data_IF_572766325333
#
_entry.id   IF_572766325333
#
_cell.length_a   1.000
_cell.length_b   1.000
_cell.length_c   1.000
_cell.angle_alpha   90.00
_cell.angle_beta   90.00
_cell.angle_gamma   90.00
#
_symmetry.space_group_name_H-M   'P 1'
#
loop_
_entity.id
_entity.type
_entity.pdbx_description
1 polymer ?
#
# COMPACT_ATOMS: atom_id res chain seq x y z
N UNK A 1 21.59 -3.09 -89.18
CA UNK A 1 20.92 -2.64 -88.24
C UNK A 1 20.62 -2.58 -87.24
N UNK A 2 21.60 -1.80 -86.03
CA UNK A 2 21.81 -2.46 -84.42
C UNK A 2 20.47 -1.67 -84.07
N UNK A 3 20.26 -2.40 -83.15
CA UNK A 3 19.05 -2.01 -81.64
C UNK A 3 19.74 -2.38 -80.61
N UNK A 4 19.60 -0.69 -80.02
CA UNK A 4 19.98 -0.41 -78.95
C UNK A 4 19.25 -0.95 -77.72
N UNK A 5 19.27 -1.42 -77.15
CA UNK A 5 17.98 -1.66 -75.85
C UNK A 5 18.81 -0.84 -74.61
N UNK A 6 17.77 0.05 -74.53
CA UNK A 6 18.06 0.60 -73.67
C UNK A 6 17.46 -0.35 -71.82
N UNK A 7 18.01 0.08 -71.41
CA UNK A 7 17.73 -0.64 -69.81
C UNK A 7 17.12 0.95 -69.02
N UNK A 8 16.51 0.54 -68.46
CA UNK A 8 15.85 1.72 -67.76
C UNK A 8 15.98 1.04 -66.39
N UNK A 9 16.73 1.80 -65.21
CA UNK A 9 17.28 1.84 -63.69
C UNK A 9 15.94 2.34 -62.92
N UNK A 10 14.92 1.82 -62.64
CA UNK A 10 14.18 2.43 -61.47
C UNK A 10 15.21 2.77 -60.35
N UNK A 11 14.92 3.62 -60.02
CA UNK A 11 14.96 3.87 -58.51
C UNK A 11 14.21 2.99 -57.61
N UNK A 12 15.43 2.45 -56.58
CA UNK A 12 14.98 1.70 -54.87
C UNK A 12 14.46 2.99 -54.54
N UNK A 13 12.77 3.19 -54.10
CA UNK A 13 12.60 4.02 -53.33
C UNK A 13 12.52 3.06 -51.89
N UNK A 14 13.29 3.66 -50.96
CA UNK A 14 13.54 3.35 -49.80
C UNK A 14 11.88 3.75 -49.10
N UNK A 15 11.28 2.91 -48.87
CA UNK A 15 10.32 3.31 -48.26
C UNK A 15 10.56 3.20 -46.62
N UNK A 16 10.54 4.41 -46.28
CA UNK A 16 10.33 4.95 -44.58
C UNK A 16 9.52 3.68 -43.71
N UNK A 17 10.04 3.26 -42.59
CA UNK A 17 8.79 2.44 -42.29
C UNK A 17 7.27 3.30 -41.87
N UNK A 18 6.43 2.55 -42.09
CA UNK A 18 4.90 3.32 -41.77
C UNK A 18 4.65 3.17 -40.36
N UNK A 19 4.76 4.92 -40.01
CA UNK A 19 3.79 5.27 -38.54
C UNK A 19 3.30 4.11 -38.19
N UNK A 20 2.85 3.78 -37.05
CA UNK A 20 1.86 2.75 -36.23
C UNK A 20 0.64 3.86 -36.35
N UNK A 21 -0.52 3.30 -36.36
CA UNK A 21 -1.67 4.25 -36.30
C UNK A 21 -2.02 4.09 -34.85
N UNK A 22 -1.42 3.36 -33.80
CA UNK A 22 -1.73 3.71 -32.39
C UNK A 22 -0.18 3.45 -31.75
N UNK A 23 0.31 3.90 -30.84
CA UNK A 23 1.51 3.57 -29.90
C UNK A 23 1.67 2.28 -29.62
N UNK A 24 2.68 2.04 -28.89
CA UNK A 24 3.04 0.51 -28.54
C UNK A 24 2.79 0.98 -26.83
N UNK A 25 1.86 -0.30 -26.34
CA UNK A 25 1.63 0.03 -25.07
C UNK A 25 3.13 0.25 -24.14
N UNK A 26 2.43 1.00 -22.98
CA UNK A 26 3.21 1.63 -22.16
C UNK A 26 2.86 0.59 -20.94
N UNK A 27 4.05 -0.75 -20.61
CA UNK A 27 3.07 -1.75 -19.55
C UNK A 27 4.11 -0.57 -18.12
N UNK A 28 3.54 -0.97 -17.47
CA UNK A 28 4.08 -0.94 -15.82
C UNK A 28 3.51 -2.38 -14.63
N UNK A 29 4.40 -3.01 -14.36
CA UNK A 29 4.43 -4.51 -13.53
C UNK A 29 3.74 -3.71 -12.62
N UNK A 30 2.14 -4.17 -12.47
CA UNK A 30 1.86 -4.11 -10.80
C UNK A 30 2.06 -5.25 -9.71
N UNK A 31 2.60 -4.76 -8.77
CA UNK A 31 3.36 -5.07 -7.46
C UNK A 31 4.59 -5.07 -7.19
N UNK A 32 5.32 -4.49 -8.32
CA UNK A 32 6.89 -4.53 -8.12
C UNK A 32 7.51 -3.10 -7.87
N UNK A 33 8.65 -3.34 -7.57
CA UNK A 33 9.57 -1.86 -7.48
C UNK A 33 9.69 -1.44 -8.44
N UNK A 34 9.66 -0.39 -8.71
CA UNK A 34 9.84 0.03 -10.48
C UNK A 34 11.32 0.75 -10.23
N UNK A 35 12.23 0.52 -11.65
CA UNK A 35 13.40 0.68 -11.61
C UNK A 35 13.14 2.44 -12.43
N UNK A 36 13.39 3.56 -11.87
CA UNK A 36 13.00 4.84 -12.44
C UNK A 36 14.21 4.83 -13.38
N UNK A 37 13.46 5.32 -15.03
CA UNK A 37 13.85 5.70 -15.75
C UNK A 37 14.56 4.60 -16.70
N UNK A 38 14.70 2.80 -16.28
CA UNK A 38 14.49 2.36 -16.98
C UNK A 38 13.20 1.28 -17.90
N UNK A 39 13.67 0.49 -18.76
CA UNK A 39 12.67 -0.08 -19.36
C UNK A 39 12.91 -0.62 -20.31
N UNK A 40 12.45 -2.11 -20.73
CA UNK A 40 12.43 -3.35 -21.30
C UNK A 40 11.55 -2.71 -22.82
N UNK A 41 12.00 -2.79 -23.88
CA UNK A 41 11.62 -2.68 -25.03
C UNK A 41 11.77 -4.11 -25.80
N UNK A 42 9.75 -4.36 -26.40
CA UNK A 42 9.98 -5.70 -27.18
C UNK A 42 9.24 -5.45 -28.42
N UNK A 43 10.30 -5.94 -29.19
CA UNK A 43 9.63 -6.41 -30.47
C UNK A 43 8.65 -7.37 -30.90
N UNK A 44 8.54 -7.23 -31.74
CA UNK A 44 7.03 -8.31 -32.84
C UNK A 44 7.73 -9.51 -33.05
N UNK A 45 7.18 -10.66 -31.97
CA UNK A 45 8.38 -11.76 -32.57
C UNK A 45 8.76 -11.99 -33.95
N UNK A 46 8.06 -11.77 -35.04
CA UNK A 46 8.46 -11.79 -36.85
C UNK A 46 9.14 -10.66 -37.26
N UNK A 47 9.66 -9.92 -36.14
CA UNK A 47 10.15 -8.62 -36.63
C UNK A 47 11.58 -9.21 -36.94
N UNK A 48 12.53 -8.38 -38.27
CA UNK A 48 13.53 -8.80 -38.76
C UNK A 48 14.61 -8.75 -37.68
N UNK A 49 16.09 -9.17 -37.67
CA UNK A 49 17.19 -8.75 -36.61
C UNK A 49 17.72 -6.93 -37.17
N UNK A 50 17.64 -6.63 -38.61
CA UNK A 50 17.25 -5.31 -38.45
C UNK A 50 16.98 -4.63 -37.90
N UNK A 51 15.84 -4.86 -37.82
CA UNK A 51 14.88 -3.74 -36.90
C UNK A 51 14.84 -3.90 -35.42
N UNK A 52 15.67 -4.39 -34.99
CA UNK A 52 16.49 -4.94 -33.62
C UNK A 52 17.49 -3.25 -33.67
N UNK A 53 18.30 -3.33 -34.54
CA UNK A 53 19.11 -2.90 -34.68
C UNK A 53 18.63 -1.45 -35.53
N UNK A 54 17.66 -1.13 -36.15
CA UNK A 54 16.89 -0.25 -36.19
C UNK A 54 16.12 0.60 -35.25
N UNK A 55 15.69 -0.09 -34.29
CA UNK A 55 14.95 0.35 -32.89
C UNK A 55 15.91 0.73 -32.24
N UNK A 56 17.08 0.14 -31.88
CA UNK A 56 18.37 0.64 -31.13
C UNK A 56 18.82 2.04 -31.49
N UNK A 57 18.97 2.95 -32.40
CA UNK A 57 19.44 3.47 -33.37
C UNK A 57 18.39 4.77 -33.49
N UNK A 58 17.12 4.38 -32.91
CA UNK A 58 16.05 5.33 -32.66
C UNK A 58 16.09 6.19 -31.31
N UNK A 59 16.90 6.12 -30.25
CA UNK A 59 17.19 6.45 -28.56
C UNK A 59 18.78 6.80 -28.84
N UNK A 60 19.31 7.97 -27.76
CA UNK A 60 20.47 8.22 -27.60
C UNK A 60 21.10 7.39 -26.21
N UNK A 61 21.60 6.52 -26.67
CA UNK A 61 22.75 5.60 -25.83
C UNK A 61 22.19 4.29 -26.45
N UNK A 62 23.43 3.73 -24.99
CA UNK A 62 23.73 2.25 -25.24
C UNK A 62 22.35 1.24 -24.35
N UNK A 63 22.41 0.01 -25.44
CA UNK A 63 21.29 -0.83 -24.51
C UNK A 63 22.24 -1.32 -23.34
N UNK A 64 21.48 -1.68 -22.33
CA UNK A 64 22.18 -2.44 -20.90
C UNK A 64 22.24 -3.72 -21.16
N UNK A 65 21.18 -4.52 -22.02
CA UNK A 65 21.18 -6.01 -22.25
C UNK A 65 20.64 -5.77 -23.50
N UNK A 66 20.38 -6.82 -24.26
CA UNK A 66 20.01 -6.81 -25.78
C UNK A 66 19.49 -8.34 -26.19
N UNK A 67 18.56 -8.67 -26.23
CA UNK A 67 17.56 -9.72 -26.18
C UNK A 67 17.71 -10.41 -27.88
N UNK A 68 17.77 -11.47 -27.85
CA UNK A 68 17.46 -11.88 -29.61
C UNK A 68 17.58 -13.37 -28.92
N UNK A 69 16.45 -13.43 -28.66
CA UNK A 69 15.92 -15.52 -28.60
C UNK A 69 15.00 -15.93 -29.17
N UNK A 70 14.04 -16.86 -29.50
CA UNK A 70 12.89 -17.17 -30.06
C UNK A 70 12.01 -16.95 -29.43
N UNK A 71 11.01 -16.30 -29.69
CA UNK A 71 10.01 -15.77 -28.81
C UNK A 71 10.36 -14.36 -28.08
N UNK A 72 11.28 -13.73 -28.05
CA UNK A 72 11.74 -12.83 -27.61
C UNK A 72 13.28 -12.04 -27.97
N UNK A 73 11.92 -11.07 -28.71
CA UNK A 73 13.35 -10.21 -29.16
C UNK A 73 13.23 -8.61 -28.37
N UNK A 74 14.28 -7.61 -28.11
CA UNK A 74 13.98 -6.32 -28.03
C UNK A 74 15.54 -5.91 -26.95
N UNK A 75 15.44 -5.03 -26.18
CA UNK A 75 16.41 -4.64 -25.50
C UNK A 75 16.53 -4.00 -24.29
N UNK A 76 17.00 -4.00 -23.05
CA UNK A 76 16.73 -3.01 -22.07
C UNK A 76 17.71 -1.95 -21.88
N UNK A 77 17.30 -0.47 -21.76
CA UNK A 77 18.28 0.59 -21.54
C UNK A 77 17.54 1.18 -20.73
N UNK A 78 17.90 2.64 -20.52
CA UNK A 78 17.91 4.10 -20.17
C UNK A 78 16.93 4.95 -20.87
N UNK A 79 16.01 5.16 -20.44
CA UNK A 79 15.04 5.94 -21.72
C UNK A 79 14.86 7.24 -21.35
N UNK A 80 14.83 8.34 -21.92
CA UNK A 80 14.22 9.86 -21.46
C UNK A 80 12.40 9.88 -22.02
N UNK A 81 11.56 10.88 -21.96
CA UNK A 81 10.05 11.05 -22.40
C UNK A 81 10.13 10.73 -23.96
N UNK A 82 11.14 11.55 -24.82
CA UNK A 82 11.28 11.82 -25.94
C UNK A 82 11.80 10.68 -26.45
N UNK A 83 12.59 9.52 -25.96
CA UNK A 83 12.90 7.97 -26.58
C UNK A 83 11.87 7.48 -26.40
N UNK A 84 11.16 7.27 -25.22
CA UNK A 84 9.55 6.59 -24.99
C UNK A 84 8.66 6.86 -26.27
N UNK A 85 8.75 8.21 -26.37
CA UNK A 85 7.67 8.50 -28.10
C UNK A 85 8.14 8.39 -28.82
N UNK A 86 9.27 8.05 -29.39
CA UNK A 86 9.62 7.60 -30.68
C UNK A 86 9.51 6.29 -30.97
N UNK A 87 9.78 5.48 -29.27
CA UNK A 87 9.62 3.68 -29.50
C UNK A 87 8.68 3.37 -29.20
N UNK A 88 7.24 4.30 -29.14
CA UNK A 88 6.25 3.41 -28.71
C UNK A 88 5.74 3.95 -30.83
N UNK A 89 6.03 4.92 -30.99
CA UNK A 89 5.66 5.75 -32.67
C UNK A 89 6.67 4.28 -33.89
N UNK A 90 7.26 3.41 -33.33
CA UNK A 90 8.01 2.69 -34.30
C UNK A 90 7.01 1.28 -34.91
N UNK A 91 6.86 0.88 -36.17
CA UNK A 91 6.25 -0.23 -35.98
C UNK A 91 6.80 -1.53 -35.83
N UNK A 92 8.09 -1.86 -35.43
CA UNK A 92 8.18 -3.19 -35.00
C UNK A 92 8.42 -3.64 -33.71
N UNK A 93 7.97 -2.10 -32.58
CA UNK A 93 7.68 -2.25 -30.99
C UNK A 93 6.49 -3.29 -31.01
N UNK A 94 6.18 -4.06 -30.05
CA UNK A 94 5.11 -4.58 -29.75
C UNK A 94 4.40 -3.85 -28.54
N UNK A 95 5.18 -3.69 -27.29
CA UNK A 95 4.95 -3.05 -26.02
C UNK A 95 6.68 -2.51 -25.36
N UNK A 96 6.27 -1.48 -24.91
CA UNK A 96 7.47 -1.20 -23.62
C UNK A 96 7.02 -1.30 -22.31
N UNK A 97 7.80 -2.08 -21.45
CA UNK A 97 7.35 -1.88 -20.34
C UNK A 97 8.61 -1.47 -19.01
N UNK A 98 7.99 -1.01 -18.13
CA UNK A 98 9.23 -0.83 -17.09
C UNK A 98 9.59 -1.80 -16.68
N UNK A 99 11.20 -1.49 -16.48
CA UNK A 99 11.75 -2.32 -15.59
C UNK A 99 12.05 -2.34 -14.57
N UNK A 100 11.62 -3.89 -13.39
CA UNK A 100 11.51 -3.54 -12.14
C UNK A 100 12.19 -4.48 -11.39
N UNK A 101 12.31 -4.79 -10.11
CA UNK A 101 13.02 -5.44 -9.34
C UNK A 101 12.65 -6.28 -8.80
N UNK A 102 13.31 -7.82 -9.25
CA UNK A 102 13.30 -9.26 -8.99
C UNK A 102 14.39 -9.50 -7.74
N UNK A 103 12.98 -9.53 -6.33
CA UNK A 103 13.48 -10.03 -5.61
C UNK A 103 13.59 -11.53 -5.17
N UNK A 104 15.00 -12.11 -4.35
CA UNK A 104 14.09 -13.40 -3.54
C UNK A 104 12.94 -12.82 -2.55
N UNK A 105 11.99 -13.59 -2.29
CA UNK A 105 11.47 -13.33 -1.13
C UNK A 105 11.33 -14.19 0.04
N UNK A 106 12.25 -13.50 0.82
CA UNK A 106 12.88 -14.65 1.76
C UNK A 106 11.67 -14.06 3.17
N UNK A 107 10.45 -15.05 3.49
CA UNK A 107 9.62 -15.28 4.41
C UNK A 107 10.55 -15.67 5.76
N UNK A 108 10.13 -14.52 6.75
CA UNK A 108 10.40 -15.08 8.02
C UNK A 108 9.29 -15.31 8.97
N UNK A 109 9.53 -16.34 10.14
CA UNK A 109 8.76 -16.71 10.78
C UNK A 109 9.40 -15.79 12.24
N UNK A 110 8.41 -15.14 12.68
CA UNK A 110 8.44 -15.08 14.53
C UNK A 110 7.43 -16.08 15.17
N UNK A 111 7.99 -16.71 15.71
CA UNK A 111 8.27 -17.63 16.89
C UNK A 111 7.17 -16.94 17.77
N UNK A 112 6.24 -17.48 18.69
CA UNK A 112 5.77 -16.56 19.52
C UNK A 112 4.85 -15.60 19.65
N UNK A 113 4.94 -14.89 18.17
CA UNK A 113 4.04 -13.87 17.77
C UNK A 113 2.64 -14.25 18.61
N UNK A 114 2.36 -12.59 18.96
CA UNK A 114 0.76 -12.58 19.74
C UNK A 114 -0.15 -13.34 18.56
N UNK A 115 -1.77 -13.55 19.04
CA UNK A 115 -2.31 -14.38 18.07
C UNK A 115 -2.83 -13.09 17.03
N UNK A 116 -2.82 -12.02 17.22
CA UNK A 116 -3.28 -10.75 16.27
C UNK A 116 -2.56 -10.88 14.87
N UNK A 117 -1.15 -10.75 15.15
CA UNK A 117 -0.38 -10.57 13.77
C UNK A 117 -0.85 -11.96 13.63
N UNK A 118 -0.40 -13.42 14.32
CA UNK A 118 -0.09 -14.46 13.93
C UNK A 118 -1.52 -14.38 13.00
N UNK A 119 -2.81 -14.67 12.97
CA UNK A 119 -3.58 -14.90 12.27
C UNK A 119 -3.51 -14.25 11.32
N UNK A 120 -3.17 -13.33 11.11
CA UNK A 120 -3.47 -12.16 9.66
C UNK A 120 -1.93 -13.11 8.89
N UNK A 121 -1.23 -14.06 8.78
CA UNK A 121 -0.15 -14.96 8.09
C UNK A 121 -0.73 -16.23 7.96
N UNK A 122 -1.83 -16.73 8.62
CA UNK A 122 -2.38 -17.97 8.19
C UNK A 122 -3.77 -17.96 7.53
N UNK A 123 -4.33 -18.54 6.63
CA UNK A 123 -5.51 -19.29 6.41
C UNK A 123 -6.68 -19.80 7.46
N UNK A 124 -6.00 -20.49 8.30
CA UNK A 124 -6.64 -21.43 9.23
C UNK A 124 -5.74 -21.31 10.61
N UNK A 125 -5.88 -21.37 11.53
CA UNK A 125 -5.23 -21.34 13.00
C UNK A 125 -4.28 -19.60 13.14
N UNK A 126 -3.45 -19.82 14.26
CA UNK A 126 -2.16 -19.06 14.57
C UNK A 126 -1.15 -19.74 15.00
N UNK A 127 0.21 -19.60 14.09
CA UNK A 127 1.57 -20.55 15.02
C UNK A 127 2.02 -19.63 14.28
N UNK A 128 2.97 -18.62 15.23
CA UNK A 128 4.04 -17.53 14.61
C UNK A 128 3.14 -16.62 13.51
N UNK A 129 4.82 -15.46 13.47
CA UNK A 129 3.99 -14.78 12.35
C UNK A 129 4.93 -14.62 11.18
N UNK A 130 4.14 -14.71 10.22
CA UNK A 130 5.11 -15.17 8.77
C UNK A 130 5.06 -14.16 7.69
N UNK A 131 6.09 -13.46 7.73
CA UNK A 131 6.31 -12.54 6.80
C UNK A 131 7.37 -12.03 6.31
N UNK A 132 7.55 -11.63 5.10
CA UNK A 132 8.65 -10.92 4.13
C UNK A 132 9.46 -9.84 4.69
N UNK A 133 10.60 -10.05 4.41
CA UNK A 133 11.72 -9.42 5.08
C UNK A 133 11.94 -8.01 5.11
N UNK A 134 10.91 -7.54 3.67
CA UNK A 134 10.77 -5.91 3.66
C UNK A 134 9.80 -5.29 4.99
N UNK A 135 9.11 -6.23 5.45
CA UNK A 135 8.59 -5.86 6.71
C UNK A 135 7.77 -4.23 6.85
N UNK A 136 7.43 -3.73 5.79
CA UNK A 136 7.17 -2.41 5.59
C UNK A 136 8.32 -1.00 5.55
N UNK A 137 9.97 -1.78 4.85
CA UNK A 137 10.70 -0.82 4.94
C UNK A 137 10.49 0.26 3.62
N UNK A 138 11.11 1.60 4.58
CA UNK A 138 10.70 2.54 3.33
C UNK A 138 9.01 3.64 3.48
N UNK A 139 8.29 2.52 4.18
CA UNK A 139 6.71 3.59 4.44
C UNK A 139 6.94 4.31 5.51
N UNK A 140 6.02 5.17 5.70
CA UNK A 140 5.64 6.32 6.67
C UNK A 140 3.96 5.72 7.48
N UNK A 141 3.93 5.37 8.27
CA UNK A 141 2.68 5.41 8.98
C UNK A 141 2.62 6.33 9.98
N UNK A 142 1.55 7.09 10.01
CA UNK A 142 0.68 7.93 10.67
C UNK A 142 -0.22 7.26 11.90
N UNK A 143 -0.30 7.80 13.12
CA UNK A 143 -1.13 7.93 14.45
C UNK A 143 -1.80 9.07 14.46
N UNK A 144 -2.90 9.18 14.48
CA UNK A 144 -3.92 9.72 13.84
C UNK A 144 -4.89 9.71 15.59
N UNK A 145 -4.01 9.91 16.74
CA UNK A 145 -4.96 9.36 17.94
C UNK A 145 -4.46 10.04 19.43
N UNK A 146 -4.08 9.68 20.50
CA UNK A 146 -3.51 9.82 21.78
C UNK A 146 -2.38 10.34 21.61
N UNK A 147 -1.71 10.19 20.85
CA UNK A 147 -0.09 10.63 20.35
C UNK A 147 0.70 9.24 20.61
N UNK A 148 1.96 9.07 20.73
CA UNK A 148 2.86 7.78 20.78
C UNK A 148 3.83 8.11 21.93
N UNK A 149 4.14 7.06 22.68
CA UNK A 149 5.70 6.98 23.98
C UNK A 149 6.41 6.67 22.83
N UNK A 150 6.78 7.87 22.23
CA UNK A 150 8.03 7.56 20.90
C UNK A 150 9.59 7.36 21.64
N UNK A 151 9.61 6.84 22.95
CA UNK A 151 10.87 6.51 23.45
C UNK A 151 10.21 5.00 24.17
N UNK A 152 9.62 4.10 23.64
CA UNK A 152 8.84 2.93 24.09
C UNK A 152 9.99 1.85 23.12
N UNK A 153 11.22 1.13 23.97
CA UNK A 153 12.47 0.38 23.32
C UNK A 153 11.82 -0.74 21.58
N UNK A 154 10.08 -1.02 21.80
CA UNK A 154 9.64 -1.71 21.20
C UNK A 154 9.52 -0.98 19.74
N UNK A 155 9.89 0.51 19.31
CA UNK A 155 9.95 1.29 17.98
C UNK A 155 11.36 1.07 17.80
N UNK A 156 12.25 1.07 18.46
CA UNK A 156 13.96 0.89 18.18
C UNK A 156 14.24 2.42 17.36
N UNK A 157 13.57 3.59 17.88
CA UNK A 157 13.95 5.00 17.55
C UNK A 157 12.65 5.18 15.92
N UNK A 158 12.40 3.98 16.12
CA UNK A 158 11.63 4.63 14.23
C UNK A 158 10.02 5.45 14.75
N UNK A 159 10.05 5.95 15.85
CA UNK A 159 8.68 6.75 15.96
C UNK A 159 9.13 8.49 16.63
N UNK A 160 8.26 8.86 15.91
CA UNK A 160 8.47 10.23 15.84
C UNK A 160 7.38 10.95 16.29
N UNK A 161 6.86 12.12 17.27
CA UNK A 161 6.39 12.92 17.57
C UNK A 161 6.21 14.24 16.46
N UNK A 162 5.16 14.54 15.98
CA UNK A 162 5.07 15.15 14.81
C UNK A 162 4.19 16.52 15.14
N UNK A 163 2.93 16.40 15.67
CA UNK A 163 1.91 17.43 15.92
C UNK A 163 1.06 17.45 16.87
N UNK A 164 0.44 18.50 17.52
CA UNK A 164 -0.35 18.08 18.76
C UNK A 164 -1.85 19.28 18.66
N UNK A 165 -2.63 18.74 18.32
CA UNK A 165 -4.18 19.49 18.60
C UNK A 165 -4.90 19.34 19.60
N UNK A 166 -4.57 18.19 20.40
CA UNK A 166 -5.55 18.38 21.88
C UNK A 166 -5.62 19.10 22.86
N UNK A 167 -4.00 19.08 23.31
CA UNK A 167 -3.59 19.97 24.94
C UNK A 167 -1.83 20.22 24.45
N UNK A 168 -1.48 20.69 25.87
CA UNK A 168 0.00 20.78 25.76
C UNK A 168 0.69 20.06 25.95
N UNK A 169 0.72 18.35 25.93
CA UNK A 169 1.57 17.48 26.17
C UNK A 169 1.85 17.19 24.70
N UNK A 170 3.39 17.05 24.57
CA UNK A 170 3.72 16.18 23.40
C UNK A 170 4.11 14.84 23.66
N UNK A 171 3.35 14.12 24.25
CA UNK A 171 3.30 12.92 24.66
C UNK A 171 2.28 12.03 25.00
N UNK A 172 2.23 10.54 24.80
CA UNK A 172 0.91 10.15 24.90
C UNK A 172 0.28 9.86 26.19
N UNK A 173 -0.48 10.76 26.90
CA UNK A 173 -0.41 10.59 28.13
C UNK A 173 -1.66 9.64 28.90
N UNK A 174 -2.72 8.45 27.72
CA UNK A 174 -3.56 7.66 27.77
C UNK A 174 -3.15 6.07 27.38
N UNK A 175 -2.03 6.57 26.12
CA UNK A 175 -1.90 4.99 26.02
C UNK A 175 -2.59 3.95 24.63
N UNK A 176 -3.41 5.06 24.12
CA UNK A 176 -4.21 4.05 23.13
C UNK A 176 -3.49 4.21 21.85
N UNK A 177 -3.00 5.82 21.43
CA UNK A 177 -1.91 5.51 20.18
C UNK A 177 -0.45 5.05 20.51
N UNK A 178 -0.31 4.77 21.56
CA UNK A 178 1.20 3.81 21.66
C UNK A 178 0.49 2.58 21.39
N UNK A 179 -0.39 1.76 21.80
CA UNK A 179 -0.98 0.56 21.50
C UNK A 179 -0.97 0.41 20.08
N UNK A 180 -1.87 1.01 18.92
CA UNK A 180 -2.14 1.33 17.85
C UNK A 180 -1.10 1.55 17.08
N UNK A 181 -0.05 2.09 17.58
CA UNK A 181 1.47 2.49 16.86
C UNK A 181 2.03 0.78 17.22
N UNK A 182 1.90 0.23 18.12
CA UNK A 182 2.79 -1.07 18.33
C UNK A 182 2.30 -1.96 17.85
N UNK A 183 0.64 -2.44 17.81
CA UNK A 183 0.22 -3.38 16.49
C UNK A 183 0.58 -2.67 14.62
N UNK A 184 0.70 -1.68 14.34
CA UNK A 184 0.99 -1.15 13.41
C UNK A 184 2.82 -1.74 12.93
N UNK A 185 3.43 -1.49 13.83
CA UNK A 185 4.88 -1.34 13.47
C UNK A 185 5.98 -1.90 14.83
N UNK A 186 5.41 -1.83 16.34
CA UNK A 186 6.34 -2.35 16.70
C UNK A 186 7.49 -3.86 16.52
N UNK A 187 8.77 -4.00 16.93
CA UNK A 187 9.72 -5.28 16.85
C UNK A 187 8.45 -6.01 17.29
N UNK A 188 8.03 -6.66 18.23
CA UNK A 188 7.23 -7.85 18.88
C UNK A 188 6.37 -7.54 18.29
N UNK A 189 5.12 -6.92 18.60
CA UNK A 189 3.61 -6.68 18.05
C UNK A 189 3.20 -6.42 16.58
N UNK A 190 4.14 -5.72 16.07
CA UNK A 190 3.96 -4.88 15.09
C UNK A 190 3.80 -6.06 14.06
N UNK A 191 2.73 -5.47 12.72
CA UNK A 191 2.99 -6.29 11.57
C UNK A 191 3.59 -5.98 10.17
N UNK A 192 3.97 -4.27 10.10
CA UNK A 192 5.23 -3.49 9.43
C UNK A 192 6.34 -3.39 10.50
N UNK A 193 7.29 -4.42 10.54
CA UNK A 193 8.11 -4.57 11.97
C UNK A 193 9.17 -3.06 11.24
N UNK A 194 9.40 -2.64 10.18
CA UNK A 194 10.01 -1.99 10.00
C UNK A 194 9.77 -0.41 9.58
N UNK A 195 8.50 0.19 9.92
CA UNK A 195 7.71 0.81 9.43
C UNK A 195 8.12 2.30 9.90
N UNK A 196 8.36 3.64 9.59
CA UNK A 196 8.26 4.90 10.25
C UNK A 196 7.25 4.78 10.60
N UNK A 197 7.24 5.30 12.11
CA UNK A 197 5.73 5.36 13.08
C UNK A 197 5.73 7.42 13.07
N UNK A 198 4.85 8.20 13.23
CA UNK A 198 4.55 8.97 12.94
C UNK A 198 3.35 9.66 13.69
N UNK A 199 3.57 10.29 14.92
CA UNK A 199 2.42 10.71 15.82
C UNK A 199 1.60 11.70 15.55
N UNK A 200 0.53 11.68 15.58
CA UNK A 200 -0.24 13.31 15.57
C UNK A 200 -1.22 13.15 16.29
N UNK A 201 -1.40 13.30 17.65
CA UNK A 201 -1.92 13.94 18.64
C UNK A 201 -3.52 14.34 18.74
N UNK A 202 -4.55 14.18 18.53
CA UNK A 202 -5.77 14.62 17.72
C UNK A 202 -6.96 14.57 19.46
N UNK A 203 -6.27 13.21 20.09
CA UNK A 203 -7.33 13.41 21.36
C UNK A 203 -6.24 13.56 22.78
N UNK A 204 -6.80 13.54 23.97
CA UNK A 204 -5.94 14.20 25.01
C UNK A 204 -6.06 12.86 26.18
N UNK A 205 -5.24 12.86 27.22
CA UNK A 205 -5.21 12.01 28.12
C UNK A 205 -6.48 11.19 28.12
N UNK A 206 -7.53 11.56 28.26
CA UNK A 206 -8.98 11.15 28.61
C UNK A 206 -9.56 10.08 27.29
N UNK A 207 -8.37 9.84 26.17
CA UNK A 207 -9.20 9.68 24.81
C UNK A 207 -10.16 10.99 24.22
N UNK A 208 -10.13 11.71 24.14
CA UNK A 208 -11.04 12.97 23.58
C UNK A 208 -10.65 13.89 23.20
N UNK A 209 -11.33 14.32 21.67
CA UNK A 209 -10.69 15.55 21.33
C UNK A 209 -11.50 16.16 20.18
N UNK A 210 -11.57 17.44 20.02
CA UNK A 210 -12.57 18.00 19.24
C UNK A 210 -12.75 17.71 17.18
N UNK A 211 -13.67 17.55 16.97
CA UNK A 211 -13.81 17.76 15.45
C UNK A 211 -12.98 18.27 14.78
N UNK A 212 -12.91 19.78 15.10
CA UNK A 212 -11.75 20.77 14.72
C UNK A 212 -10.11 20.13 15.13
N UNK A 213 -10.35 19.99 16.16
CA UNK A 213 -8.37 19.36 16.51
C UNK A 213 -8.24 17.78 15.42
N UNK A 214 -9.51 17.12 15.46
CA UNK A 214 -9.22 15.77 14.34
C UNK A 214 -9.37 16.35 13.25
N UNK A 215 -9.38 17.43 12.69
CA UNK A 215 -9.62 17.81 11.00
C UNK A 215 -8.46 18.30 10.66
N UNK A 216 -7.81 19.18 12.15
CA UNK A 216 -6.59 19.63 11.70
C UNK A 216 -5.30 19.18 11.45
N UNK A 217 -5.06 17.60 12.78
CA UNK A 217 -4.17 16.46 12.36
C UNK A 217 -4.45 15.74 10.45
N UNK A 218 -5.69 15.72 10.54
CA UNK A 218 -6.05 15.04 9.14
C UNK A 218 -5.32 16.09 8.09
N UNK A 219 -5.39 17.43 8.20
CA UNK A 219 -5.05 18.23 7.14
C UNK A 219 -3.13 18.47 7.64
N UNK A 220 -3.08 18.38 9.11
CA UNK A 220 -1.36 18.18 8.69
C UNK A 220 -0.74 16.96 8.29
N UNK A 221 -1.30 15.76 8.23
CA UNK A 221 -1.22 14.52 7.22
C UNK A 221 -0.97 14.70 5.94
N UNK A 222 -2.35 15.60 5.25
CA UNK A 222 -2.31 15.78 3.91
C UNK A 222 -1.34 16.77 3.08
N UNK A 223 -0.44 17.29 4.58
CA UNK A 223 -0.06 18.56 3.70
C UNK A 223 1.57 18.00 3.68
N UNK A 224 2.19 17.21 5.00
CA UNK A 224 3.28 16.32 5.69
C UNK A 224 3.51 15.85 4.76
N UNK A 225 2.93 14.64 4.44
CA UNK A 225 3.00 13.30 2.65
C UNK A 225 3.42 13.75 2.05
N UNK A 226 3.27 15.07 1.33
CA UNK A 226 3.49 15.93 0.03
C UNK A 226 5.23 15.92 0.21
N UNK A 227 5.66 16.23 1.40
CA UNK A 227 7.48 16.77 1.59
C UNK A 227 8.06 15.83 2.62
N UNK A 228 7.45 14.56 3.37
CA UNK A 228 8.31 13.72 3.66
C UNK A 228 8.55 12.77 2.55
N UNK A 229 9.56 12.31 2.86
CA UNK A 229 10.15 11.11 2.31
C UNK A 229 9.98 9.59 2.86
N UNK A 230 8.86 9.40 1.99
CA UNK A 230 8.22 7.78 2.07
C UNK A 230 8.35 7.50 0.68
N UNK A 231 9.37 6.92 0.53
CA UNK A 231 9.66 6.47 -0.70
C UNK A 231 8.80 5.17 -1.31
N UNK A 232 8.25 3.97 -0.37
CA UNK A 232 7.67 3.13 -0.59
C UNK A 232 5.81 3.49 -0.29
N UNK A 233 5.40 4.52 0.30
CA UNK A 233 4.01 5.85 0.43
C UNK A 233 3.98 5.17 1.97
N UNK A 234 2.30 6.09 2.24
CA UNK A 234 1.97 6.49 3.28
C UNK A 234 0.93 5.59 3.75
N UNK A 235 0.84 5.42 4.63
CA UNK A 235 -0.39 4.53 5.61
C UNK A 235 -1.19 6.13 6.90
N UNK A 236 -2.10 5.60 7.27
CA UNK A 236 -2.63 6.18 8.36
C UNK A 236 -3.78 5.74 9.28
N UNK A 237 -3.77 5.47 10.46
CA UNK A 237 -4.28 4.97 11.25
C UNK A 237 -5.35 5.96 11.79
N UNK A 238 -6.45 5.99 11.98
CA UNK A 238 -7.91 6.53 12.78
C UNK A 238 -8.52 5.66 13.23
N UNK A 239 -7.89 5.31 14.59
CA UNK A 239 -8.37 4.16 15.25
C UNK A 239 -9.40 4.87 16.85
N UNK A 240 -10.68 6.07 15.96
CA UNK A 240 -11.55 7.17 16.61
C UNK A 240 -12.63 7.08 15.69
N UNK A 241 -13.66 7.97 15.98
CA UNK A 241 -15.02 8.16 15.48
C UNK A 241 -15.50 8.92 16.48
N UNK A 242 -16.63 9.25 15.70
CA UNK A 242 -18.04 9.89 16.47
C UNK A 242 -19.15 9.71 15.84
N UNK A 243 -19.90 10.70 15.89
CA UNK A 243 -21.50 10.84 14.61
C UNK A 243 -20.72 10.99 13.42
N UNK A 244 -21.96 10.92 12.38
CA UNK A 244 -21.65 10.95 11.19
C UNK A 244 -21.24 12.66 10.86
N UNK A 245 -20.11 13.11 10.46
CA UNK A 245 -19.68 14.41 9.83
C UNK A 245 -19.24 14.52 8.85
N UNK A 246 -19.74 15.23 8.08
CA UNK A 246 -19.48 15.41 6.65
C UNK A 246 -17.96 16.31 6.48
N UNK A 247 -17.59 17.29 7.80
CA UNK A 247 -16.58 17.89 7.61
C UNK A 247 -15.11 16.57 8.10
N UNK A 248 -15.77 15.88 8.76
CA UNK A 248 -14.67 14.68 9.15
C UNK A 248 -14.57 13.94 7.53
N UNK A 249 -15.64 13.34 6.98
CA UNK A 249 -14.99 12.74 5.83
C UNK A 249 -14.64 13.50 4.40
N UNK A 250 -15.09 14.90 4.60
CA UNK A 250 -13.91 15.38 3.81
C UNK A 250 -12.99 15.61 3.68
N UNK A 251 -12.45 15.84 5.10
CA UNK A 251 -11.02 15.45 5.19
C UNK A 251 -10.15 14.38 5.12
N UNK A 252 -10.82 13.40 5.62
CA UNK A 252 -10.68 11.78 5.10
C UNK A 252 -10.42 11.30 3.56
N UNK A 253 -11.31 11.86 2.74
CA UNK A 253 -11.29 11.71 1.45
C UNK A 253 -9.81 12.85 0.67
N UNK A 254 -9.49 13.72 1.06
CA UNK A 254 -8.57 14.46 1.12
C UNK A 254 -7.08 14.10 1.19
N UNK A 255 -7.16 13.08 2.66
CA UNK A 255 -6.36 12.48 2.64
C UNK A 255 -5.58 11.32 1.60
N UNK A 256 -7.00 10.46 1.42
CA UNK A 256 -6.82 9.67 0.35
C UNK A 256 -6.27 10.34 -1.16
N UNK A 257 -6.56 11.88 -1.18
CA UNK A 257 -6.59 12.39 -2.32
C UNK A 257 -5.06 12.69 -2.19
N UNK A 258 -4.11 12.21 -1.38
CA UNK A 258 -3.08 13.15 -1.44
C UNK A 258 -2.16 11.51 -1.28
N UNK A 259 -2.76 11.03 -1.74
CA UNK A 259 -1.82 9.59 -1.38
C UNK A 259 -1.29 8.38 -0.27
N UNK A 260 -2.34 9.02 0.87
CA UNK A 260 -2.43 8.26 1.91
C UNK A 260 -3.30 7.45 2.02
N UNK A 261 -3.20 5.71 2.29
CA UNK A 261 -3.81 5.41 2.37
C UNK A 261 -4.51 5.10 4.49
N UNK A 262 -5.39 4.86 4.17
CA UNK A 262 -6.47 5.42 5.41
C UNK A 262 -6.96 4.29 6.20
N UNK A 263 -6.76 3.89 7.11
CA UNK A 263 -7.49 2.72 7.77
C UNK A 263 -8.26 3.25 8.60
N UNK A 264 -9.45 3.12 8.68
CA UNK A 264 -10.37 3.50 9.93
C UNK A 264 -11.81 2.20 10.56
N UNK A 265 -11.66 2.64 12.27
CA UNK A 265 -12.22 1.79 12.99
C UNK A 265 -13.66 2.12 12.92
N UNK A 266 -14.65 0.62 12.58
CA UNK A 266 -15.93 0.81 11.85
C UNK A 266 -17.01 1.32 13.29
N UNK A 267 -15.98 1.32 14.23
CA UNK A 267 -17.42 1.50 15.62
C UNK A 267 -17.36 0.17 16.64
N UNK A 268 -17.62 0.47 17.86
CA UNK A 268 -17.71 -0.55 19.05
C UNK A 268 -19.10 -1.03 19.65
N UNK A 269 -20.16 -0.34 18.80
CA UNK A 269 -21.64 -0.46 19.24
C UNK A 269 -22.69 -1.21 18.68
N UNK A 270 -22.20 -1.97 18.23
CA UNK A 270 -22.82 -3.32 17.09
C UNK A 270 -23.67 -2.68 16.66
N UNK A 271 -23.20 -1.53 15.85
CA UNK A 271 -25.02 -1.28 14.85
C UNK A 271 -24.24 -1.02 13.20
N UNK A 272 -24.66 -0.45 12.62
CA UNK A 272 -24.08 0.28 11.05
C UNK A 272 -23.21 1.19 11.35
N UNK A 273 -21.70 0.63 11.03
CA UNK A 273 -20.81 1.75 10.79
C UNK A 273 -21.35 3.11 9.78
N UNK A 274 -22.13 3.28 8.96
CA UNK A 274 -22.47 4.00 8.05
C UNK A 274 -23.09 5.19 8.97
N UNK A 275 -23.05 5.25 10.18
CA UNK A 275 -24.03 5.72 11.11
C UNK A 275 -22.59 6.61 12.29
N UNK A 276 -21.61 6.76 11.92
CA UNK A 276 -20.35 6.86 12.30
C UNK A 276 -19.45 7.47 11.34
N UNK A 277 -18.50 8.66 11.65
CA UNK A 277 -17.53 9.21 10.92
C UNK A 277 -15.96 8.80 11.66
N UNK A 278 -14.88 8.89 10.86
CA UNK A 278 -14.67 9.10 9.26
C UNK A 278 -15.16 7.17 8.73
N UNK A 279 -15.43 6.34 9.18
CA UNK A 279 -15.90 5.21 9.23
C UNK A 279 -17.27 5.31 7.51
N UNK A 280 -17.75 6.09 7.67
CA UNK A 280 -19.10 6.10 7.07
C UNK A 280 -18.27 6.80 5.32
N UNK A 281 -17.03 7.30 5.34
CA UNK A 281 -16.51 7.75 4.04
C UNK A 281 -16.43 6.18 3.18
N UNK A 282 -17.02 6.54 2.14
CA UNK A 282 -16.07 5.69 1.11
C UNK A 282 -14.73 5.25 0.52
N UNK A 283 -14.57 5.95 0.39
CA UNK A 283 -12.60 6.19 -0.15
C UNK A 283 -12.03 5.45 0.58
N UNK A 284 -12.31 5.63 2.14
CA UNK A 284 -11.26 5.01 3.23
C UNK A 284 -11.71 3.63 3.44
N UNK A 285 -10.46 2.67 4.22
CA UNK A 285 -10.79 1.55 4.59
C UNK A 285 -11.61 1.19 5.96
N UNK A 286 -12.93 1.02 6.07
CA UNK A 286 -13.49 0.58 7.61
C UNK A 286 -12.97 -0.54 7.99
N UNK A 287 -12.84 -0.62 8.89
CA UNK A 287 -11.93 -2.19 9.60
C UNK A 287 -13.50 -2.45 10.89
N UNK A 288 -13.43 -3.74 10.24
CA UNK A 288 -14.08 -4.17 11.85
C UNK A 288 -13.28 -5.56 12.44
N UNK A 289 -13.66 -5.74 14.08
CA UNK A 289 -12.91 -6.41 14.63
C UNK A 289 -13.61 -7.98 14.90
N UNK A 290 -12.64 -8.89 15.08
CA UNK A 290 -12.69 -10.17 15.25
C UNK A 290 -12.18 -10.79 16.74
N UNK A 291 -12.74 -11.51 16.81
CA UNK A 291 -11.57 -12.62 17.96
C UNK A 291 -10.80 -14.06 17.68
N UNK A 292 -10.09 -14.58 18.68
CA UNK A 292 -9.24 -15.63 17.75
C UNK A 292 -10.02 -16.59 17.78
N UNK A 293 -11.38 -17.24 18.27
CA UNK A 293 -12.36 -18.15 17.17
C UNK A 293 -12.86 -17.74 15.83
N UNK A 294 -12.00 -17.00 15.34
CA UNK A 294 -12.99 -16.25 14.00
C UNK A 294 -14.47 -16.05 14.22
N UNK A 295 -14.74 -15.17 14.94
CA UNK A 295 -16.07 -14.75 14.90
C UNK A 295 -15.87 -12.86 15.10
N UNK A 296 -17.17 -12.55 14.42
CA UNK A 296 -17.07 -11.01 14.57
C UNK A 296 -17.27 -10.63 16.23
N UNK A 297 -16.26 -9.84 16.67
CA UNK A 297 -16.57 -9.28 18.09
C UNK A 297 -18.03 -8.97 17.78
N UNK A 298 -19.11 -9.27 19.31
CA UNK A 298 -20.05 -8.93 19.25
C UNK A 298 -20.24 -7.17 19.43
N UNK A 299 -18.90 -6.68 20.08
CA UNK A 299 -19.06 -5.39 20.10
C UNK A 299 -18.83 -4.50 18.83
N UNK A 300 -18.25 -5.21 17.77
CA UNK A 300 -17.88 -4.93 16.64
C UNK A 300 -18.99 -3.92 15.60
N UNK A 301 -19.02 -2.87 15.17
CA UNK A 301 -20.32 -2.50 14.25
C UNK A 301 -19.70 -3.23 12.74
N UNK A 302 -20.89 -3.17 12.30
CA UNK A 302 -21.06 -3.84 10.92
C UNK A 302 -21.99 -3.05 9.40
N UNK A 303 -21.80 -3.68 8.75
CA UNK A 303 -22.67 -3.04 7.38
C UNK A 303 -21.84 -3.00 5.82
N UNK A 304 -22.52 -2.37 5.00
CA UNK A 304 -21.94 -2.67 3.64
C UNK A 304 -20.80 -1.37 3.79
N UNK A 305 -20.22 -0.52 4.59
CA UNK A 305 -19.31 0.72 4.78
C UNK A 305 -18.01 -0.67 5.46
N UNK A 306 -18.44 -1.34 5.86
CA UNK A 306 -17.04 -2.09 6.10
C UNK A 306 -16.38 -2.76 4.93
N UNK A 307 -14.87 -2.75 5.00
CA UNK A 307 -14.40 -3.35 3.70
C UNK A 307 -13.85 -4.84 4.22
N UNK A 308 -13.46 -4.89 5.68
CA UNK A 308 -12.20 -5.81 5.96
C UNK A 308 -12.80 -6.13 7.82
N UNK A 309 -12.56 -7.18 8.37
CA UNK A 309 -12.00 -7.81 9.34
C UNK A 309 -10.75 -7.39 9.65
N UNK A 310 -10.93 -7.66 10.75
CA UNK A 310 -9.19 -7.96 11.49
C UNK A 310 -9.30 -8.51 13.07
N UNK A 311 -8.09 -9.05 13.31
CA UNK A 311 -7.81 -9.08 15.13
C UNK A 311 -8.46 -8.16 15.76
N UNK A 312 -9.29 -7.59 16.57
CA UNK A 312 -9.62 -6.83 17.62
C UNK A 312 -10.00 -6.91 18.82
N UNK A 313 -10.03 -8.29 19.27
CA UNK A 313 -10.64 -8.72 20.64
C UNK A 313 -9.13 -9.07 21.57
N UNK A 314 -8.65 -8.73 23.03
CA UNK A 314 -8.01 -8.82 23.85
C UNK A 314 -6.02 -9.00 22.87
N UNK A 315 -6.31 -7.71 22.30
CA UNK A 315 -4.67 -7.79 21.41
C UNK A 315 -3.87 -7.40 22.43
N UNK A 316 -2.83 -7.85 22.69
CA UNK A 316 -1.76 -7.50 23.00
C UNK A 316 -0.81 -6.27 22.70
N UNK A 317 -0.13 -5.24 22.69
CA UNK A 317 0.79 -4.44 22.37
C UNK A 317 0.97 -3.47 23.15
N UNK A 318 2.27 -2.24 22.63
CA UNK A 318 3.12 -1.52 23.72
C UNK A 318 1.82 -0.23 23.90
N UNK A 319 2.11 -0.32 25.58
CA UNK A 319 1.80 0.77 26.44
C UNK A 319 2.68 1.93 26.71
N UNK A 320 2.03 3.08 27.30
CA UNK A 320 2.29 4.43 27.21
C UNK A 320 3.98 4.42 28.42
N UNK A 321 4.59 3.94 28.89
CA UNK A 321 5.67 3.99 29.70
C UNK A 321 6.45 2.79 28.94
N UNK A 322 8.04 3.21 29.67
CA UNK A 322 9.09 2.41 29.46
C UNK A 322 8.96 0.89 29.39
N UNK A 323 8.88 -0.18 28.23
CA UNK A 323 8.89 -1.47 28.26
C UNK A 323 7.35 -1.77 28.84
N UNK A 324 6.53 -0.75 28.84
CA UNK A 324 5.21 -1.12 29.71
C UNK A 324 4.63 -2.22 27.91
N UNK A 325 3.59 -3.40 28.50
CA UNK A 325 2.40 -3.24 27.73
C UNK A 325 1.10 -3.65 28.05
N UNK A 326 0.01 -3.60 27.04
CA UNK A 326 -1.48 -3.86 27.76
C UNK A 326 -2.21 -4.48 26.66
N UNK A 327 -3.01 -5.51 27.34
CA UNK A 327 -4.44 -5.94 26.62
C UNK A 327 -5.69 -5.57 26.72
N UNK A 328 -5.97 -4.59 25.36
CA UNK A 328 -7.42 -4.00 25.00
C UNK A 328 -8.10 -4.79 23.74
N UNK A 329 -9.17 -4.38 24.23
CA UNK A 329 -10.01 -5.22 22.79
C UNK A 329 -10.72 -3.74 22.26
N UNK A 330 -11.06 -3.93 20.47
CA UNK A 330 -12.02 -2.86 19.78
C UNK A 330 -11.45 -2.74 18.43
N UNK A 331 -12.53 -2.38 17.37
CA UNK A 331 -11.92 -1.71 16.45
C UNK A 331 -11.22 -0.75 16.42
N UNK A 332 -10.26 -0.34 17.19
CA UNK A 332 -9.63 0.42 16.96
C UNK A 332 -8.01 -0.18 17.07
N UNK A 333 -8.18 -1.74 17.80
CA UNK A 333 -7.19 -2.49 17.76
C UNK A 333 -6.86 -3.68 16.84
N UNK A 334 -8.31 -3.95 15.98
CA UNK A 334 -8.46 -4.65 13.90
C UNK A 334 -8.03 -3.36 13.48
N UNK A 335 -7.94 -2.52 13.46
CA UNK A 335 -7.29 -0.58 12.68
C UNK A 335 -6.42 -0.62 12.08
N UNK A 336 -5.30 -0.99 13.25
CA UNK A 336 -3.56 -0.87 13.19
C UNK A 336 -2.94 -1.81 12.34
N UNK A 337 -3.75 -3.31 12.28
CA UNK A 337 -3.51 -5.01 11.80
C UNK A 337 -3.26 -4.49 10.11
N UNK A 338 -4.87 -3.87 10.00
CA UNK A 338 -4.98 -3.05 8.34
C UNK A 338 -3.85 -1.86 8.03
N UNK A 339 -3.84 -1.07 8.72
CA UNK A 339 -2.24 0.06 8.26
C UNK A 339 -1.20 -0.66 8.28
N UNK A 340 -0.52 -1.36 9.33
CA UNK A 340 0.43 -2.42 9.52
C UNK A 340 0.50 -3.17 7.91
N UNK A 341 -0.48 -3.98 7.64
CA UNK A 341 -0.77 -4.72 6.09
C UNK A 341 -0.31 -3.96 5.46
N UNK A 342 -1.09 -3.12 5.17
CA UNK A 342 -0.60 -1.93 4.20
C UNK A 342 0.36 -1.45 4.20
N UNK A 343 1.31 -0.48 5.17
CA UNK A 343 2.84 -0.77 4.93
C UNK A 343 3.52 -2.41 4.53
N UNK A 344 3.50 -2.88 5.18
CA UNK A 344 3.87 -4.10 4.44
C UNK A 344 3.84 -4.23 3.08
N UNK A 345 2.49 -4.45 2.27
CA UNK A 345 2.22 -4.61 1.49
C UNK A 345 2.91 -3.40 0.63
N UNK A 346 2.72 -2.08 0.63
CA UNK A 346 3.33 -1.39 -0.12
C UNK A 346 4.73 -1.43 -0.06
N UNK A 347 5.79 -1.87 0.71
CA UNK A 347 7.03 -2.08 0.79
C UNK A 347 7.31 -3.47 -0.07
N UNK A 348 6.70 -4.38 -0.24
CA UNK A 348 6.68 -5.34 -0.92
C UNK A 348 5.69 -5.42 -2.09
N UNK A 349 5.43 -5.09 -2.35
CA UNK A 349 4.63 -5.17 -3.94
C UNK A 349 4.97 -3.35 -4.92
N UNK A 350 5.54 -2.32 -3.74
CA UNK A 350 5.58 -1.12 -4.44
C UNK A 350 4.16 -0.42 -4.00
N UNK A 351 4.54 0.99 -4.51
CA UNK A 351 3.51 2.09 -4.51
C UNK A 351 1.89 1.74 -4.99
N UNK A 352 1.13 1.48 -4.33
CA UNK A 352 -0.37 1.61 -5.16
C UNK A 352 -1.08 2.76 -4.28
N UNK A 353 -2.23 3.01 -5.18
CA UNK A 353 -3.74 4.22 -5.14
C UNK A 353 -4.05 3.50 -3.56
N UNK A 354 -4.67 5.00 -2.78
CA UNK A 354 -5.21 4.09 -1.63
C UNK A 354 -6.18 3.14 -1.68
N UNK A 355 -6.87 3.45 -2.58
CA UNK A 355 -8.05 2.83 -2.72
C UNK A 355 -7.72 1.28 -3.26
N UNK A 356 -7.41 1.55 -4.15
CA UNK A 356 -6.90 -0.15 -5.14
C UNK A 356 -6.08 -0.93 -3.59
N UNK A 357 -5.41 -0.38 -2.87
CA UNK A 357 -4.68 -0.79 -1.87
C UNK A 357 -5.65 -1.83 -0.96
N UNK A 358 -6.73 -1.19 -0.80
CA UNK A 358 -7.60 -1.09 0.33
C UNK A 358 -8.66 -2.67 -0.29
N UNK A 359 -8.90 -1.83 -1.69
CA UNK A 359 -9.59 -3.36 -2.97
C UNK A 359 -8.32 -4.35 -2.75
N UNK A 360 -7.08 -4.17 -2.83
CA UNK A 360 -5.93 -5.15 -2.71
C UNK A 360 -6.27 -6.38 -1.60
N UNK A 361 -6.06 -5.46 -0.42
CA UNK A 361 -5.98 -6.28 1.06
C UNK A 361 -7.05 -7.09 1.04
N UNK A 362 -8.40 -6.77 0.72
CA UNK A 362 -9.81 -6.75 0.97
C UNK A 362 -10.12 -8.48 -0.21
N UNK A 363 -9.31 -8.18 -1.59
CA UNK A 363 -9.64 -9.42 -2.26
C UNK A 363 -8.61 -10.42 -2.13
N UNK A 364 -7.67 -10.51 -1.34
CA UNK A 364 -6.80 -11.01 -0.66
C UNK A 364 -7.12 -12.03 0.47
N UNK A 365 -8.42 -11.19 1.56
CA UNK A 365 -8.25 -11.64 2.18
C UNK A 365 -9.13 -13.35 2.49
N UNK A 366 -9.21 -14.03 3.79
CA UNK A 366 -9.46 -15.22 4.46
C UNK A 366 -11.48 -14.68 3.78
N UNK A 367 -11.53 -15.46 2.67
CA UNK A 367 -13.28 -15.09 2.54
C UNK A 367 -13.71 -16.26 3.06
N UNK A 368 -15.02 -16.03 4.05
CA UNK A 368 -16.35 -16.82 4.16
C UNK A 368 -15.90 -17.49 6.03
N UNK A 369 -14.68 -17.27 6.42
CA UNK A 369 -14.39 -17.75 7.80
C UNK A 369 -14.94 -17.72 8.75
N UNK A 370 -15.66 -15.83 8.47
CA UNK A 370 -16.03 -15.82 9.95
C UNK A 370 -17.30 -15.65 10.38
N UNK A 371 -17.32 -16.25 11.56
CA UNK A 371 -19.18 -16.38 11.95
C UNK A 371 -19.74 -15.54 13.12
N UNK A 372 -21.04 -14.99 13.20
CA UNK A 372 -21.47 -14.23 13.57
C UNK A 372 -21.58 -12.82 12.14
N UNK A 373 -21.48 -12.62 11.19
CA UNK A 373 -21.56 -11.72 9.94
C UNK A 373 -22.69 -11.28 9.88
N UNK A 374 -23.54 -9.97 10.09
CA UNK A 374 -24.77 -9.90 9.44
C UNK A 374 -24.46 -9.90 8.23
N UNK A 375 -26.36 -9.96 7.70
CA UNK A 375 -26.77 -9.85 6.44
C UNK A 375 -26.02 -8.44 5.86
N UNK A 376 -25.59 -8.27 4.76
CA UNK A 376 -25.21 -6.96 3.70
C UNK A 376 -23.58 -6.55 4.21
N UNK A 377 -23.11 -7.46 5.29
CA UNK A 377 -21.75 -7.15 6.02
C UNK A 377 -20.85 -8.07 4.85
N UNK A 378 -19.60 -7.85 4.51
CA UNK A 378 -18.55 -8.57 3.95
C UNK A 378 -17.81 -9.70 5.10
N UNK A 379 -17.68 -11.28 4.12
CA UNK A 379 -16.71 -11.57 5.54
C UNK A 379 -15.83 -12.18 4.75
N UNK A 380 -14.80 -11.28 5.06
CA UNK A 380 -13.31 -10.96 5.21
C UNK A 380 -12.87 -11.24 6.21
N UNK A 381 -11.53 -11.73 6.32
CA UNK A 381 -10.75 -11.88 7.57
C UNK A 381 -9.07 -11.81 7.15
N UNK A 382 -8.66 -10.27 7.13
CA UNK A 382 -7.32 -10.46 6.55
C UNK A 382 -5.89 -10.97 6.45
N UNK A 383 -5.36 -11.02 5.68
CA UNK A 383 -4.48 -12.03 5.29
C UNK A 383 -3.26 -11.32 4.45
N UNK A 384 -2.20 -11.51 4.93
CA UNK A 384 -0.74 -10.97 4.17
C UNK A 384 -0.08 -11.86 3.31
N UNK A 385 -1.10 -12.66 2.50
CA UNK A 385 0.08 -13.53 1.33
C UNK A 385 0.96 -14.35 1.32
N UNK A 386 1.15 -14.99 2.76
CA UNK A 386 1.99 -15.94 2.99
C UNK A 386 2.48 -17.19 2.41
N UNK A 387 1.34 -17.53 2.32
CA UNK A 387 0.84 -18.92 1.64
C UNK A 387 0.56 -20.11 2.83
N UNK A 388 1.00 -19.66 3.90
CA UNK A 388 0.68 -20.36 5.47
C UNK A 388 -1.47 -20.36 5.45
#
# INVERSE_FOLDING_TARGET
MRTAALLSLLPLAFAAPAKRAEPAPLLKPRGSQLVEGKYIVKLYENSAISALQDTMSAFQGDADHVYNVEGFKGFASALTAEDLEKLQSHPDVEFIEQDAIMSINAFTTQSGATWGISRLSHKSGSSGYVYDSSAGTGTCAYVIDTGIYTAHAEFEGRATFLANYADSSNTDGNGHGTHVAGTIGSKTYGVAKKTSLYAVKVLDSSGSGTTSGVIAGMNFVTSDVKTRSCPAGAVANMSLGGGTSSSINSAAKAMINAGVFLAVAAGNDNQNAANSSPASEPTVCTVGATTSADARASYSNYGTVVDIFAPGTNILSTWNSAGSTNTISGTSMATPHIVGLGAYLLALNGKQAPQELCSFIASSANSGVLSGIPSGTVNKLAYNGSGN
#
